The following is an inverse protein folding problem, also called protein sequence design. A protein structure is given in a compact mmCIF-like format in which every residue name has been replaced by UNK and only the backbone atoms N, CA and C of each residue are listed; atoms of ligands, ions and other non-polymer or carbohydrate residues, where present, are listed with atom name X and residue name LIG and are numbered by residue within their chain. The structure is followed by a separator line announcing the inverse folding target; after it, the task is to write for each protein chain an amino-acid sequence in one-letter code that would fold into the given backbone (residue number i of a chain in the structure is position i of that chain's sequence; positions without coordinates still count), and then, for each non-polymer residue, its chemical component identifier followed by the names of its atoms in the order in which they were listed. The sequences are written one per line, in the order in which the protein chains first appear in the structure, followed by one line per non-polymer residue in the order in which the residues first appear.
data_IF_490099826175
#
_entry.id   IF_490099826175
#
_cell.length_a   1.000
_cell.length_b   1.000
_cell.length_c   1.000
_cell.angle_alpha   90.00
_cell.angle_beta   90.00
_cell.angle_gamma   90.00
#
_symmetry.space_group_name_H-M   'P 1'
#
loop_
_entity.id
_entity.type
_entity.pdbx_description
1 polymer ?
#
# COMPACT_ATOMS: atom_id res chain seq x y z
N UNK A 1 -1.42 22.22 3.24
CA UNK A 1 -1.99 21.40 4.29
C UNK A 1 -1.47 20.67 4.66
N UNK A 2 -1.90 20.53 6.57
CA UNK A 2 -0.36 19.12 6.66
C UNK A 2 -1.22 18.02 6.22
N UNK A 3 0.05 16.73 6.28
CA UNK A 3 -0.38 15.58 5.55
C UNK A 3 -1.27 14.85 6.42
N UNK A 4 -2.38 14.22 6.43
CA UNK A 4 -3.18 13.71 7.00
C UNK A 4 -2.73 12.16 7.42
N UNK A 5 -2.35 11.98 6.93
CA UNK A 5 -1.56 10.18 6.53
C UNK A 5 -0.69 10.29 7.55
N UNK A 6 0.31 11.12 7.49
CA UNK A 6 1.43 11.15 8.28
C UNK A 6 1.31 11.88 9.77
N UNK A 7 0.33 12.89 9.90
CA UNK A 7 -0.39 13.62 11.20
C UNK A 7 -0.77 12.18 11.95
N UNK A 8 -1.89 11.92 11.52
CA UNK A 8 -2.40 10.83 12.14
C UNK A 8 -1.51 9.37 12.25
N UNK A 9 -0.42 9.38 11.70
CA UNK A 9 0.42 8.22 11.79
C UNK A 9 1.24 8.47 13.25
N UNK A 10 1.60 9.92 13.16
CA UNK A 10 2.54 10.14 14.47
C UNK A 10 2.09 10.17 15.59
N UNK A 11 0.74 11.12 15.57
CA UNK A 11 -0.43 10.71 17.07
C UNK A 11 -0.65 9.22 17.56
N UNK A 12 -0.99 7.74 16.00
CA UNK A 12 -0.91 6.65 16.93
C UNK A 12 0.39 6.49 17.55
N UNK A 13 1.42 6.58 16.93
CA UNK A 13 3.17 5.99 17.51
C UNK A 13 3.20 6.82 18.61
N UNK A 14 3.06 7.67 19.28
CA UNK A 14 2.83 9.05 20.10
C UNK A 14 1.85 8.35 21.45
N UNK A 15 0.81 7.67 21.18
CA UNK A 15 -0.09 6.70 21.82
C UNK A 15 -0.19 5.42 22.03
N UNK A 16 0.83 4.82 21.24
CA UNK A 16 0.62 3.31 22.00
C UNK A 16 2.13 3.31 22.63
N UNK A 17 1.37 1.82 24.02
CA UNK A 17 2.74 1.88 25.10
C UNK A 17 3.55 1.17 24.44
N UNK A 18 4.97 1.35 24.99
CA UNK A 18 5.93 0.43 24.53
C UNK A 18 6.06 -0.78 24.06
N UNK A 19 5.36 -1.72 24.89
CA UNK A 19 5.24 -2.77 24.72
C UNK A 19 3.94 -3.36 23.59
N UNK A 20 2.81 -2.50 22.91
CA UNK A 20 2.48 -2.38 21.77
C UNK A 20 3.07 -2.18 20.78
N UNK A 21 3.82 -0.86 20.63
CA UNK A 21 4.85 -0.37 19.63
C UNK A 21 5.58 -1.96 19.10
N UNK A 22 6.28 -2.41 19.93
CA UNK A 22 7.03 -2.55 19.95
C UNK A 22 6.81 -4.12 19.15
N UNK A 23 5.38 -4.81 19.85
CA UNK A 23 5.26 -5.93 19.01
C UNK A 23 4.63 -5.51 17.16
N UNK A 24 4.02 -3.83 16.98
CA UNK A 24 3.23 -4.03 15.77
C UNK A 24 5.37 -3.49 15.03
N UNK A 25 6.16 -3.30 15.44
CA UNK A 25 7.48 -3.21 14.96
C UNK A 25 8.07 -4.38 14.52
N UNK A 26 8.11 -5.33 15.57
CA UNK A 26 8.55 -6.59 14.97
C UNK A 26 7.74 -7.59 13.99
N UNK A 27 6.30 -7.36 13.98
CA UNK A 27 5.94 -7.58 12.92
C UNK A 27 5.59 -7.38 11.47
N UNK A 28 5.86 -5.81 11.37
CA UNK A 28 6.10 -5.01 10.59
C UNK A 28 7.56 -5.51 9.50
N UNK A 29 8.68 -5.57 10.45
CA UNK A 29 9.96 -5.82 10.11
C UNK A 29 10.22 -7.62 10.08
N UNK A 30 9.16 -8.47 10.01
CA UNK A 30 8.85 -10.16 10.04
C UNK A 30 8.42 -10.19 8.54
N UNK A 31 7.33 -9.25 8.38
CA UNK A 31 6.61 -9.50 7.22
C UNK A 31 7.12 -8.72 5.48
N UNK A 32 7.30 -7.36 6.22
CA UNK A 32 8.11 -6.57 4.73
C UNK A 32 9.04 -7.15 4.11
N UNK A 33 10.47 -7.65 4.92
CA UNK A 33 11.58 -8.78 4.30
C UNK A 33 10.64 -9.69 3.25
N UNK A 34 9.82 -10.40 3.59
CA UNK A 34 9.52 -11.13 2.98
C UNK A 34 8.42 -11.09 1.98
N UNK A 35 7.40 -10.08 1.74
CA UNK A 35 6.95 -9.77 0.79
C UNK A 35 6.72 -8.74 0.15
N UNK A 36 7.64 -7.43 0.74
CA UNK A 36 8.11 -6.52 -0.23
C UNK A 36 9.40 -6.48 -0.62
N UNK A 37 10.19 -7.66 0.20
CA UNK A 37 11.43 -7.65 -0.32
C UNK A 37 12.75 -6.73 0.00
N UNK A 38 12.32 -5.60 0.75
CA UNK A 38 12.64 -4.66 1.66
C UNK A 38 11.99 -4.40 3.19
N UNK A 39 12.88 -4.04 3.93
CA UNK A 39 12.75 -3.85 5.36
C UNK A 39 11.93 -2.51 5.21
N UNK A 40 10.32 -2.14 5.60
CA UNK A 40 10.39 -0.64 5.90
C UNK A 40 10.21 -0.47 7.44
N UNK A 41 9.89 0.23 8.47
CA UNK A 41 9.55 0.89 9.63
C UNK A 41 8.40 0.96 9.91
N UNK A 42 7.70 0.72 10.90
CA UNK A 42 6.71 0.83 11.24
C UNK A 42 5.45 1.95 10.76
N UNK A 43 6.13 2.88 10.50
CA UNK A 43 5.52 4.45 10.63
C UNK A 43 5.23 4.22 8.72
N UNK A 44 6.24 3.98 8.31
CA UNK A 44 6.29 3.64 6.44
C UNK A 44 5.49 2.56 6.20
N UNK A 45 5.04 1.88 6.71
CA UNK A 45 4.22 0.44 6.44
C UNK A 45 2.38 0.82 7.41
N UNK A 46 2.74 1.71 7.87
CA UNK A 46 0.88 2.38 8.70
C UNK A 46 0.70 3.30 7.46
N UNK A 47 1.61 4.25 6.73
CA UNK A 47 1.56 5.29 6.31
C UNK A 47 1.03 4.81 4.61
N UNK A 48 2.04 3.71 4.27
CA UNK A 48 1.65 2.69 3.31
C UNK A 48 -0.25 2.59 3.33
N UNK A 49 -0.42 1.66 4.09
CA UNK A 49 -1.65 1.10 4.19
C UNK A 49 -2.60 2.22 4.16
N UNK A 50 -2.76 3.38 4.63
CA UNK A 50 -3.72 4.36 4.49
C UNK A 50 -3.55 5.37 3.01
N UNK A 51 -2.39 5.20 2.35
CA UNK A 51 -2.25 5.34 1.07
C UNK A 51 -3.16 4.76 0.07
N UNK A 52 -2.89 3.04 0.27
CA UNK A 52 -3.88 2.29 -0.18
C UNK A 52 -5.03 2.43 -0.14
N UNK A 53 -5.58 2.65 1.23
CA UNK A 53 -7.02 2.77 1.64
C UNK A 53 -7.56 4.01 1.00
N UNK A 54 -7.06 5.28 0.70
CA UNK A 54 -7.25 6.56 -0.44
C UNK A 54 -7.87 5.78 -1.56
N UNK A 55 -6.77 5.42 -2.42
CA UNK A 55 -7.11 4.46 -3.87
C UNK A 55 -8.02 3.44 -3.62
N UNK A 56 -8.15 2.72 -2.64
CA UNK A 56 -9.70 1.75 -2.66
C UNK A 56 -11.01 2.01 -2.73
N UNK A 57 -10.66 3.49 -1.63
CA UNK A 57 -11.78 4.40 -1.54
C UNK A 57 -12.49 5.08 -2.89
N UNK A 58 -11.83 5.06 -4.03
CA UNK A 58 -12.13 6.11 -5.00
C UNK A 58 -13.17 5.94 -5.63
N UNK A 59 -13.83 4.90 -5.39
CA UNK A 59 -15.50 4.64 -6.08
C UNK A 59 -16.32 3.85 -4.94
N UNK A 60 -15.43 4.08 -3.53
CA UNK A 60 -15.83 3.46 -2.14
C UNK A 60 -15.69 2.29 -1.37
N UNK A 61 -15.28 2.15 -0.18
CA UNK A 61 -14.58 0.71 0.32
C UNK A 61 -15.59 -0.52 0.23
N UNK A 62 -15.65 -1.45 0.19
CA UNK A 62 -16.67 -2.05 -0.42
C UNK A 62 -16.20 -3.18 1.16
N UNK A 63 -17.75 -4.11 1.33
CA UNK A 63 -17.06 -4.77 2.48
C UNK A 63 -15.73 -5.87 2.15
N UNK A 64 -16.01 -6.69 0.84
CA UNK A 64 -14.99 -7.29 0.73
C UNK A 64 -13.39 -6.90 1.11
N UNK A 65 -13.08 -5.90 0.67
CA UNK A 65 -11.95 -4.65 0.88
C UNK A 65 -11.22 -4.56 1.87
N UNK A 66 -12.48 -4.30 3.39
CA UNK A 66 -12.30 -3.89 4.89
C UNK A 66 -11.74 -5.44 5.19
N UNK A 67 -12.17 -6.56 4.98
CA UNK A 67 -12.31 -7.39 5.02
C UNK A 67 -11.24 -8.58 4.77
N UNK A 68 -10.80 -7.86 3.80
CA UNK A 68 -9.47 -8.47 3.19
C UNK A 68 -8.01 -7.82 4.06
N UNK A 69 -8.29 -6.37 4.19
CA UNK A 69 -7.32 -5.77 5.14
C UNK A 69 -7.58 -6.13 6.42
N UNK A 70 -8.72 -6.32 7.03
CA UNK A 70 -8.58 -6.52 8.24
C UNK A 70 -7.86 -8.32 8.80
N UNK A 71 -8.18 -9.41 7.45
CA UNK A 71 -7.23 -10.26 7.54
C UNK A 71 -5.69 -9.89 7.34
N UNK A 72 -5.38 -9.11 6.45
CA UNK A 72 -4.00 -8.99 6.04
C UNK A 72 -3.68 -8.41 6.87
N UNK A 73 -4.02 -7.22 8.16
CA UNK A 73 -2.96 -7.35 9.44
C UNK A 73 -3.25 -7.83 10.41
N UNK A 74 -4.38 -8.99 9.82
CA UNK A 74 -4.26 -9.92 11.17
C UNK A 74 -3.41 -10.93 11.01
N UNK A 75 -3.07 -11.26 10.02
CA UNK A 75 -2.08 -12.36 9.37
C UNK A 75 -0.71 -12.14 9.65
N UNK A 76 -0.44 -10.56 9.31
CA UNK A 76 0.38 -10.25 9.93
C UNK A 76 1.33 -9.94 11.12
N UNK A 77 -0.24 -10.15 12.31
CA UNK A 77 0.37 -10.14 13.77
C UNK A 77 0.22 -8.51 14.68
N UNK A 78 -0.43 -7.58 13.65
CA UNK A 78 -0.27 -6.12 14.03
C UNK A 78 -1.30 -6.20 15.39
N UNK A 79 -0.75 -5.66 16.55
CA UNK A 79 -1.86 -5.83 17.33
C UNK A 79 -3.61 -4.89 16.87
N UNK A 80 -4.68 -5.23 18.04
CA UNK A 80 -5.21 -4.57 17.29
C UNK A 80 -5.78 -3.46 17.54
N UNK A 81 -5.06 -2.32 18.09
CA UNK A 81 -5.37 -1.04 18.34
C UNK A 81 -4.67 -0.39 16.67
N UNK A 82 -3.67 -0.78 16.60
CA UNK A 82 -3.35 -0.45 14.98
C UNK A 82 -4.16 -0.69 14.21
N UNK A 83 -4.64 -1.98 13.74
CA UNK A 83 -5.65 -2.16 13.09
C UNK A 83 -6.88 -1.40 13.18
N UNK A 84 -7.15 -1.20 14.34
CA UNK A 84 -8.37 0.15 14.59
C UNK A 84 -7.97 0.86 13.94
N UNK A 85 -7.43 1.87 14.43
CA UNK A 85 -6.51 3.25 13.94
C UNK A 85 -6.91 2.82 12.04
N UNK A 86 -6.14 2.09 11.44
CA UNK A 86 -6.34 2.37 10.00
C UNK A 86 -7.77 1.92 9.76
N UNK A 87 -8.42 1.01 10.20
CA UNK A 87 -9.92 1.04 9.78
C UNK A 87 -10.63 2.16 9.74
N UNK A 88 -10.41 3.09 10.76
CA UNK A 88 -10.89 4.20 11.04
C UNK A 88 -10.20 4.92 10.48
N UNK A 89 -9.22 5.55 10.19
CA UNK A 89 -8.94 6.51 9.35
C UNK A 89 -9.85 7.06 8.06
N UNK A 90 -9.84 8.45 8.19
CA UNK A 90 -10.99 9.16 6.89
C UNK A 90 -10.12 9.60 6.02
N UNK A 91 -10.09 8.63 4.80
CA UNK A 91 -9.55 9.21 3.80
C UNK A 91 -10.07 10.19 2.54
N UNK A 92 -11.40 10.85 3.16
CA UNK A 92 -11.99 11.65 2.06
C UNK A 92 -10.81 13.04 2.55
N UNK A 93 -10.12 13.19 3.64
CA UNK A 93 -9.21 14.20 3.29
C UNK A 93 -7.66 13.98 2.80
N UNK A 94 -7.91 12.72 2.52
CA UNK A 94 -6.40 13.03 1.80
C UNK A 94 -6.56 13.32 0.17
N UNK A 95 -5.24 13.62 -0.31
CA UNK A 95 -4.85 14.56 -1.96
C UNK A 95 -3.70 13.31 -2.28
N UNK A 96 -3.56 13.16 -3.70
CA UNK A 96 -2.75 12.50 -4.28
C UNK A 96 -1.52 13.23 -4.00
N UNK A 97 -1.28 14.32 -3.43
CA UNK A 97 -0.29 15.66 -3.44
C UNK A 97 0.54 14.65 -1.92
N UNK A 98 -0.52 14.18 -1.28
CA UNK A 98 -0.01 13.83 0.41
C UNK A 98 0.21 12.73 -0.12
N UNK A 99 0.07 11.86 -0.59
CA UNK A 99 0.74 10.51 -1.28
C UNK A 99 2.62 10.54 -1.96
N UNK A 100 2.13 11.56 -2.50
CA UNK A 100 3.55 12.05 -3.22
C UNK A 100 4.76 11.94 -1.99
N UNK A 101 3.96 13.07 -1.40
CA UNK A 101 5.30 13.65 0.31
C UNK A 101 5.88 12.19 1.01
N UNK A 102 4.80 11.29 0.80
CA UNK A 102 5.19 10.17 1.72
C UNK A 102 6.57 9.49 0.91
N UNK A 103 7.10 9.57 -0.19
CA UNK A 103 8.51 9.79 -1.20
C UNK A 103 9.15 10.61 -2.34
N UNK A 104 9.74 11.80 -1.51
CA UNK A 104 10.03 12.56 -2.29
C UNK A 104 10.45 12.65 -3.56
N UNK A 105 11.64 11.95 -3.50
CA UNK A 105 12.74 11.26 -4.31
C UNK A 105 12.71 10.74 -5.65
N UNK A 106 10.77 10.33 -6.20
CA UNK A 106 11.06 9.81 -7.11
C UNK A 106 11.20 8.84 -7.30
N UNK A 107 12.19 7.76 -6.84
CA UNK A 107 13.11 7.16 -7.19
C UNK A 107 12.78 5.41 -6.82
N UNK A 108 13.20 4.23 -6.53
CA UNK A 108 13.17 3.15 -6.23
C UNK A 108 12.09 3.27 -5.52
N UNK A 109 12.01 3.78 -3.68
CA UNK A 109 10.89 4.01 -3.13
C UNK A 109 9.42 4.12 -3.58
N UNK A 110 9.12 5.48 -4.27
CA UNK A 110 7.81 5.98 -5.01
C UNK A 110 7.42 4.99 -5.72
N UNK A 111 8.67 3.74 -6.56
CA UNK A 111 7.80 2.81 -7.75
C UNK A 111 7.28 2.06 -6.54
N UNK A 112 8.12 1.42 -5.45
CA UNK A 112 7.65 0.55 -4.42
C UNK A 112 5.99 0.79 -3.87
N UNK A 113 6.24 2.25 -3.63
CA UNK A 113 4.90 2.45 -2.58
C UNK A 113 3.74 2.46 -3.38
N UNK A 114 4.01 2.72 -4.85
CA UNK A 114 3.09 2.96 -6.20
C UNK A 114 2.72 1.64 -6.22
N UNK A 115 3.65 0.07 -6.09
CA UNK A 115 2.91 -0.96 -6.78
C UNK A 115 2.65 -1.55 -4.90
N UNK A 116 3.00 -1.61 -4.05
CA UNK A 116 2.22 -1.91 -3.14
C UNK A 116 0.84 -1.49 -2.70
N UNK A 117 0.94 -0.23 -2.57
CA UNK A 117 -0.50 0.36 -3.40
C UNK A 117 -1.68 -0.13 -3.77
N UNK A 118 -1.12 -0.19 -5.51
CA UNK A 118 -2.22 -0.66 -6.68
C UNK A 118 -2.50 -2.15 -5.90
N UNK A 119 -1.39 -3.09 -5.46
CA UNK A 119 -1.79 -4.32 -4.78
C UNK A 119 -2.92 -4.59 -4.07
N UNK A 120 -2.76 -3.89 -3.57
CA UNK A 120 -3.23 -3.27 -1.74
C UNK A 120 -4.94 -2.91 -2.48
N UNK A 121 -5.43 -1.96 -3.34
CA UNK A 121 -6.05 -1.78 -4.01
C UNK A 121 -6.90 -2.79 -5.12
N UNK A 122 -5.89 -3.42 -5.78
CA UNK A 122 -6.57 -4.54 -6.08
C UNK A 122 -7.08 -6.14 -5.46
N UNK A 123 -6.74 -5.99 -4.63
CA UNK A 123 -7.36 -7.04 -3.28
C UNK A 123 -8.48 -7.82 -3.77
N UNK A 124 -8.97 -7.19 -4.58
CA UNK A 124 -11.06 -7.70 -4.91
C UNK A 124 -11.04 -7.62 -6.40
N UNK A 125 -10.01 -6.64 -7.02
CA UNK A 125 -10.11 -6.72 -8.14
C UNK A 125 -9.43 -5.11 -8.59
N UNK A 126 -8.84 -4.55 -9.42
CA UNK A 126 -8.80 -2.83 -9.55
C UNK A 126 -9.75 -2.39 -10.45
N UNK A 127 -10.27 -1.79 -10.02
CA UNK A 127 -11.64 -0.90 -10.74
C UNK A 127 -11.31 0.27 -11.85
N UNK A 128 -11.52 0.62 -12.82
CA UNK A 128 -10.92 1.60 -13.25
C UNK A 128 -10.64 3.20 -12.53
N UNK A 129 -11.88 3.17 -12.05
CA UNK A 129 -11.87 4.61 -10.85
C UNK A 129 -10.60 4.19 -9.73
N UNK A 130 -10.40 3.39 -9.10
CA UNK A 130 -9.40 2.97 -8.63
C UNK A 130 -7.62 2.94 -9.39
N UNK A 131 -8.25 2.68 -10.88
CA UNK A 131 -6.55 2.60 -11.55
C UNK A 131 -6.54 4.30 -11.63
N UNK A 132 -7.89 5.07 -12.10
CA UNK A 132 -7.45 6.37 -12.43
C UNK A 132 -7.33 7.26 -11.02
N UNK A 133 -7.71 6.98 -9.94
CA UNK A 133 -6.51 7.62 -8.56
C UNK A 133 -5.49 6.76 -8.58
N UNK A 134 -5.07 6.09 -9.34
CA UNK A 134 -3.84 5.15 -8.98
C UNK A 134 -2.51 6.23 -9.77
N UNK A 135 -3.28 6.34 -11.17
CA UNK A 135 -2.51 6.91 -11.97
C UNK A 135 -2.31 8.68 -11.42
N UNK A 136 -3.40 9.44 -10.55
CA UNK A 136 -2.97 10.59 -9.94
C UNK A 136 -2.02 10.42 -8.92
N UNK A 137 -1.90 9.33 -8.23
CA UNK A 137 -0.85 8.70 -6.68
C UNK A 137 0.35 8.52 -7.57
N UNK A 138 0.56 7.94 -8.67
CA UNK A 138 1.73 8.03 -9.66
C UNK A 138 2.81 9.02 -10.13
N UNK A 139 1.80 9.88 -10.74
CA UNK A 139 1.95 11.51 -10.94
C UNK A 139 2.64 12.28 -9.61
N UNK A 140 1.90 12.42 -8.84
CA UNK A 140 2.37 12.82 -7.27
C UNK A 140 3.77 12.05 -6.74
N UNK A 141 4.03 10.90 -6.97
CA UNK A 141 5.08 10.11 -6.58
C UNK A 141 6.08 10.61 -7.51
N UNK A 142 6.11 11.80 -8.42
CA UNK A 142 6.66 11.96 -10.25
C UNK A 142 7.01 10.62 -10.70
N UNK A 143 6.26 9.62 -10.94
CA UNK A 143 6.58 8.53 -11.77
C UNK A 143 6.22 8.39 -13.33
N UNK A 144 6.80 8.12 -14.45
CA UNK A 144 6.00 8.31 -15.59
C UNK A 144 5.29 7.40 -16.16
N UNK A 145 4.23 7.79 -16.91
CA UNK A 145 2.77 7.54 -17.38
C UNK A 145 3.32 5.65 -17.55
N UNK A 146 4.06 5.55 -18.29
CA UNK A 146 4.38 3.97 -19.07
C UNK A 146 4.41 3.18 -17.97
N UNK A 147 5.19 3.54 -16.41
CA UNK A 147 5.77 2.60 -16.02
C UNK A 147 4.45 2.76 -14.94
N UNK A 148 3.38 3.55 -14.74
CA UNK A 148 2.75 3.46 -13.89
C UNK A 148 1.13 2.38 -14.62
N UNK A 149 1.11 2.66 -15.75
CA UNK A 149 0.17 1.75 -16.53
C UNK A 149 0.86 0.17 -16.07
N UNK A 150 1.75 -0.04 -16.18
CA UNK A 150 2.93 -1.06 -16.30
C UNK A 150 2.45 -1.89 -14.85
N UNK A 151 2.56 -1.16 -13.63
CA UNK A 151 2.27 -1.38 -12.74
C UNK A 151 0.62 -1.69 -12.00
N UNK A 152 0.02 -1.00 -12.55
CA UNK A 152 -1.49 -1.11 -13.05
C UNK A 152 -1.88 -2.17 -13.60
N UNK A 153 -1.20 -2.58 -14.50
CA UNK A 153 -1.41 -3.65 -15.37
C UNK A 153 -0.74 -5.24 -14.55
N UNK A 154 0.16 -4.90 -14.36
CA UNK A 154 0.56 -5.83 -13.35
C UNK A 154 -0.61 -6.31 -11.57
N UNK A 155 -1.56 -5.26 -11.11
CA UNK A 155 -1.14 -5.78 -10.10
C UNK A 155 -3.31 -5.96 -10.19
N UNK A 156 -3.34 -5.91 -11.97
CA UNK A 156 -4.64 -6.38 -11.85
C UNK A 156 -4.52 -8.21 -12.43
N UNK A 157 -3.25 -8.14 -13.32
CA UNK A 157 -3.12 -9.49 -13.47
C UNK A 157 -2.85 -10.26 -12.36
N UNK A 158 -2.18 -10.21 -10.98
CA UNK A 158 -1.52 -10.71 -9.93
C UNK A 158 -2.77 -11.20 -9.21
N UNK A 159 -4.02 -10.13 -9.10
CA UNK A 159 -5.27 -10.27 -8.32
C UNK A 159 -5.79 -11.56 -9.40
N UNK A 160 -6.00 -11.59 -10.61
CA UNK A 160 -6.45 -12.81 -11.72
C UNK A 160 -5.97 -13.88 -11.14
N UNK A 161 -4.39 -13.79 -11.32
CA UNK A 161 -3.71 -15.02 -11.55
C UNK A 161 -3.99 -15.74 -9.86
N UNK A 162 -4.21 -15.16 -8.75
CA UNK A 162 -4.29 -15.02 -7.48
C UNK A 162 -5.92 -15.93 -7.47
N UNK A 163 -6.92 -15.22 -7.79
CA UNK A 163 -8.06 -16.20 -8.29
C UNK A 163 -8.51 -17.08 -8.74
N UNK A 164 -7.20 -17.51 -9.94
CA UNK A 164 -6.52 -18.62 -10.63
C UNK A 164 -6.63 -19.72 -9.98
N UNK A 165 -5.32 -19.19 -9.02
CA UNK A 165 -4.50 -20.05 -8.39
C UNK A 165 -3.40 -20.62 -9.00
N UNK A 166 -3.22 -19.76 -10.07
CA UNK A 166 -1.92 -19.85 -11.22
C UNK A 166 -0.32 -19.79 -9.88
N UNK A 167 -0.23 -20.07 -9.57
CA UNK A 167 1.52 -20.11 -8.79
C UNK A 167 2.94 -19.97 -9.74
N UNK A 168 2.39 -20.37 -10.91
CA UNK A 168 3.68 -19.53 -12.51
C UNK A 168 3.12 -18.34 -12.78
N UNK A 169 2.25 -18.39 -13.19
CA UNK A 169 1.85 -16.68 -13.49
C UNK A 169 2.26 -15.79 -12.27
N UNK A 170 1.74 -16.29 -11.03
CA UNK A 170 2.48 -15.36 -10.07
C UNK A 170 3.93 -14.83 -9.07
N UNK A 171 4.36 -16.07 -9.89
CA UNK A 171 5.89 -16.13 -10.08
C UNK A 171 6.50 -15.06 -10.86
N UNK A 172 5.88 -15.50 -11.85
CA UNK A 172 6.08 -14.35 -12.97
C UNK A 172 5.78 -12.97 -13.24
N UNK A 173 4.40 -12.79 -12.51
CA UNK A 173 4.52 -11.24 -12.08
C UNK A 173 4.73 -10.53 -11.02
N UNK A 174 5.02 -11.75 -10.05
CA UNK A 174 6.47 -11.17 -8.84
C UNK A 174 7.62 -10.45 -9.16
N UNK A 175 8.36 -11.60 -10.51
CA UNK A 175 9.74 -11.21 -11.16
C UNK A 175 9.96 -10.30 -11.81
N UNK A 176 8.22 -9.73 -12.83
CA UNK A 176 8.39 -8.62 -13.59
C UNK A 176 8.23 -7.45 -12.59
N UNK A 177 7.14 -7.10 -11.41
CA UNK A 177 7.06 -6.52 -10.50
C UNK A 177 8.70 -5.84 -9.97
N UNK A 178 9.54 -6.74 -9.69
CA UNK A 178 10.89 -6.48 -9.32
C UNK A 178 11.97 -5.93 -10.32
N UNK A 179 11.44 -6.36 -11.31
CA UNK A 179 12.23 -5.85 -12.54
C UNK A 179 11.90 -4.54 -12.83
N UNK A 180 10.59 -3.94 -12.52
CA UNK A 180 9.76 -2.65 -13.12
C UNK A 180 10.44 -1.88 -11.47
N UNK A 181 10.62 -2.11 -10.56
CA UNK A 181 10.55 -1.35 -9.23
C UNK A 181 12.62 -0.92 -9.50
N UNK A 182 13.05 -1.72 -10.21
CA UNK A 182 14.70 -1.76 -10.47
C UNK A 182 14.66 -0.32 -12.13
N UNK A 183 13.89 -0.44 -12.30
CA UNK A 183 13.67 0.20 -13.89
C UNK A 183 14.94 2.02 -13.27
N UNK A 184 16.11 2.11 -13.85
CA UNK A 184 16.34 3.36 -13.76
C UNK A 184 15.12 4.55 -14.48
N UNK A 185 14.84 5.98 -13.30
CA UNK A 185 14.62 6.67 -14.39
C UNK A 185 15.20 7.42 -15.27
#
# INVERSE_FOLDING_TARGET
MSNPIIDTTVALLERLDDGTRTAAEDSVRAHSREVLGQEVDLEADLNLIKAAKFVAAADGLSAVELRGMKMMMGSFGLPEAVQWHLLEFDESTVESTHVGELAPDGGREARFLLSAILHFAALDGLSDDEAARGREVGAALGQRDNLIEALILEARAEHHAARRRDEHQRKLLRDLRLALLDLDG
#
